data_IF_846082444944
#
_entry.id   IF_846082444944
#
_cell.length_a   1.000
_cell.length_b   1.000
_cell.length_c   1.000
_cell.angle_alpha   90.00
_cell.angle_beta   90.00
_cell.angle_gamma   90.00
#
_symmetry.space_group_name_H-M   'P 1'
#
loop_
_entity.id
_entity.type
_entity.pdbx_description
1 polymer ?
#
# COMPACT_ATOMS: atom_id res chain seq x y z
N UNK A 1 -6.63 5.40 -19.68
CA UNK A 1 -7.64 4.96 -18.80
C UNK A 1 -7.55 5.82 -17.80
N UNK A 2 -8.60 6.67 -16.57
CA UNK A 2 -8.70 7.52 -16.12
C UNK A 2 -8.49 8.97 -16.39
N UNK A 3 -8.53 9.69 -15.61
CA UNK A 3 -8.10 11.09 -15.81
C UNK A 3 -9.47 12.15 -15.91
N UNK A 4 -10.47 11.95 -15.65
CA UNK A 4 -12.08 12.27 -15.58
C UNK A 4 -12.70 11.93 -14.33
N UNK A 5 -13.48 12.75 -13.94
CA UNK A 5 -14.60 12.00 -12.75
C UNK A 5 -15.77 11.61 -13.68
N UNK A 6 -16.05 10.69 -12.62
CA UNK A 6 -17.10 9.43 -12.92
C UNK A 6 -18.49 11.02 -13.72
N UNK A 7 -18.42 11.96 -13.24
CA UNK A 7 -19.74 13.00 -13.30
C UNK A 7 -19.34 13.86 -14.86
N UNK A 8 -18.09 13.59 -14.84
CA UNK A 8 -17.75 14.29 -16.28
C UNK A 8 -17.31 13.64 -17.66
N UNK A 9 -17.49 12.53 -17.42
CA UNK A 9 -17.25 11.75 -18.64
C UNK A 9 -18.04 10.13 -18.35
N UNK A 10 -18.77 9.99 -18.91
CA UNK A 10 -19.27 8.61 -19.31
C UNK A 10 -18.56 7.47 -19.40
N UNK A 11 -17.17 8.22 -20.22
CA UNK A 11 -15.97 7.18 -20.86
C UNK A 11 -14.98 6.97 -19.77
N UNK A 12 -14.95 5.89 -18.72
CA UNK A 12 -13.52 5.94 -17.91
C UNK A 12 -12.09 5.74 -18.68
N UNK A 13 -12.14 5.07 -19.58
CA UNK A 13 -11.54 4.19 -20.44
C UNK A 13 -11.91 4.16 -22.02
N UNK A 14 -10.85 4.31 -22.96
CA UNK A 14 -10.64 4.47 -24.52
C UNK A 14 -9.66 3.35 -24.88
N UNK A 15 -10.15 2.85 -26.41
CA UNK A 15 -9.13 1.73 -26.90
C UNK A 15 -9.35 2.66 -28.18
N UNK A 16 -8.09 2.56 -28.62
CA UNK A 16 -7.55 3.13 -29.98
C UNK A 16 -7.50 1.83 -30.84
N UNK A 17 -8.29 1.99 -32.23
CA UNK A 17 -8.39 0.77 -33.39
C UNK A 17 -7.22 1.62 -34.30
N UNK A 18 -6.09 0.96 -34.52
CA UNK A 18 -5.12 1.45 -35.36
C UNK A 18 -5.33 1.23 -36.63
N UNK A 19 -6.06 0.01 -37.00
CA UNK A 19 -6.59 0.07 -38.62
C UNK A 19 -7.76 0.84 -39.00
N UNK A 20 -8.74 0.90 -38.06
CA UNK A 20 -9.74 1.72 -38.61
C UNK A 20 -9.96 2.89 -38.13
N UNK A 21 -8.99 3.22 -37.01
CA UNK A 21 -8.04 4.94 -36.57
C UNK A 21 -9.53 5.55 -35.88
N UNK A 22 -10.19 4.41 -35.16
CA UNK A 22 -11.50 5.02 -34.43
C UNK A 22 -11.27 4.86 -32.85
N UNK A 23 -11.90 5.49 -32.15
CA UNK A 23 -11.60 5.37 -30.05
C UNK A 23 -13.03 4.85 -30.09
N UNK A 24 -12.68 4.07 -29.19
CA UNK A 24 -14.09 2.98 -28.98
C UNK A 24 -13.78 3.37 -27.33
N UNK A 25 -15.27 3.03 -26.38
CA UNK A 25 -15.20 3.05 -25.11
C UNK A 25 -15.01 1.74 -24.37
N UNK A 26 -14.46 2.00 -23.44
CA UNK A 26 -14.45 0.51 -22.75
C UNK A 26 -15.39 0.19 -21.63
N UNK A 27 -15.91 -0.47 -21.42
CA UNK A 27 -17.18 -1.04 -20.28
C UNK A 27 -16.81 -0.06 -18.94
N UNK A 28 -17.78 0.45 -18.16
CA UNK A 28 -17.67 0.77 -16.95
C UNK A 28 -17.11 -0.32 -16.05
N UNK A 29 -15.82 0.28 -15.06
CA UNK A 29 -15.32 -1.28 -13.85
C UNK A 29 -16.06 -1.51 -13.01
N UNK A 30 -17.32 -0.23 -12.57
CA UNK A 30 -17.53 0.44 -11.81
C UNK A 30 -17.01 1.17 -10.92
N UNK A 31 -17.48 1.63 -9.65
CA UNK A 31 -17.29 2.62 -9.06
C UNK A 31 -16.04 2.74 -8.20
N UNK A 32 -15.91 1.17 -7.90
CA UNK A 32 -14.54 0.96 -6.69
C UNK A 32 -12.84 1.40 -7.59
N UNK A 33 -13.19 1.46 -8.86
CA UNK A 33 -12.02 1.38 -9.50
C UNK A 33 -12.07 3.02 -10.19
N UNK A 34 -13.08 4.03 -10.69
CA UNK A 34 -13.54 5.30 -10.60
C UNK A 34 -13.12 6.35 -9.51
N UNK A 35 -12.85 6.14 -8.58
CA UNK A 35 -12.44 6.50 -7.54
C UNK A 35 -10.64 7.41 -7.36
N UNK A 36 -10.21 7.13 -8.09
CA UNK A 36 -8.90 7.91 -8.67
C UNK A 36 -8.40 7.96 -9.97
N UNK A 37 -7.94 9.18 -9.96
CA UNK A 37 -7.75 9.67 -11.12
C UNK A 37 -6.97 9.04 -12.53
N UNK A 38 -5.33 8.68 -11.70
CA UNK A 38 -4.49 8.87 -12.36
C UNK A 38 -4.29 7.11 -11.58
N UNK A 39 -4.37 5.99 -12.24
CA UNK A 39 -3.71 4.20 -12.02
C UNK A 39 -2.45 4.03 -12.44
N UNK A 40 -1.73 3.46 -11.45
CA UNK A 40 -0.76 2.73 -12.19
C UNK A 40 -1.09 1.51 -13.11
N UNK A 41 -0.82 1.13 -13.94
CA UNK A 41 -1.19 0.26 -15.07
C UNK A 41 -0.03 -0.57 -15.35
N UNK A 42 -0.33 -2.29 -14.97
CA UNK A 42 1.08 -2.84 -16.16
C UNK A 42 0.44 -3.92 -16.83
N UNK A 43 1.08 -4.17 -18.02
CA UNK A 43 0.49 -5.03 -19.30
C UNK A 43 0.74 -6.80 -18.96
N UNK A 44 0.14 -7.67 -18.40
CA UNK A 44 0.75 -9.13 -18.21
C UNK A 44 0.14 -10.12 -19.03
N UNK A 45 0.37 -10.97 -19.33
CA UNK A 45 -0.33 -12.46 -20.16
C UNK A 45 -1.08 -11.82 -21.10
N UNK A 46 -1.07 -10.66 -21.29
CA UNK A 46 -2.49 -9.82 -22.45
C UNK A 46 -3.38 -9.45 -22.01
N UNK A 47 -3.60 -8.87 -20.58
CA UNK A 47 -4.31 -8.05 -19.56
C UNK A 47 -3.93 -6.85 -19.12
N UNK A 48 -4.70 -5.79 -19.18
CA UNK A 48 -4.17 -4.48 -18.64
C UNK A 48 -4.57 -4.69 -17.67
N UNK A 49 -3.61 -5.00 -16.47
CA UNK A 49 -3.77 -4.17 -15.00
C UNK A 49 -4.06 -3.16 -14.56
N UNK A 50 -4.88 -3.00 -13.44
CA UNK A 50 -4.96 -1.44 -12.76
C UNK A 50 -5.24 -1.49 -11.59
N UNK A 51 -4.24 -1.12 -10.96
CA UNK A 51 -4.32 -0.95 -9.63
C UNK A 51 -4.64 -0.25 -8.50
N UNK A 52 -5.57 -0.93 -7.78
CA UNK A 52 -6.33 -0.70 -6.43
C UNK A 52 -5.64 -0.35 -5.30
N UNK A 53 -6.12 0.43 -4.92
CA UNK A 53 -6.01 0.93 -2.97
C UNK A 53 -5.73 0.05 -2.41
N UNK A 54 -7.73 -1.25 -2.83
CA UNK A 54 -8.27 -1.88 -2.21
C UNK A 54 -7.46 -3.45 -2.55
N UNK A 55 -8.12 -4.41 -1.65
CA UNK A 55 -7.29 -5.57 -1.80
C UNK A 55 -7.36 -6.68 -3.03
N UNK A 56 -8.19 -5.95 -4.03
CA UNK A 56 -8.09 -6.69 -5.46
C UNK A 56 -7.47 -5.94 -6.42
N UNK A 57 -6.59 -6.09 -6.89
CA UNK A 57 -6.64 -6.09 -8.34
C UNK A 57 -7.60 -6.48 -9.37
N UNK A 58 -7.68 -5.18 -10.49
CA UNK A 58 -8.87 -5.24 -11.50
C UNK A 58 -7.99 -5.36 -12.93
N UNK A 59 -8.15 -5.86 -13.55
CA UNK A 59 -8.10 -6.18 -15.08
C UNK A 59 -8.83 -6.02 -15.94
N UNK A 60 -8.79 -5.51 -17.33
CA UNK A 60 -9.49 -5.81 -18.21
C UNK A 60 -8.63 -7.03 -19.41
N UNK A 61 -9.84 -7.88 -20.27
CA UNK A 61 -9.01 -8.71 -20.94
C UNK A 61 -9.71 -7.89 -22.25
N UNK A 62 -9.00 -7.53 -22.63
CA UNK A 62 -9.14 -7.12 -24.13
C UNK A 62 -9.34 -7.97 -25.38
N UNK A 63 -9.29 -9.67 -24.79
CA UNK A 63 -9.93 -10.64 -26.05
C UNK A 63 -11.13 -10.52 -25.71
N UNK A 64 -11.92 -10.56 -24.42
CA UNK A 64 -13.30 -11.08 -24.21
C UNK A 64 -13.98 -9.71 -23.91
N UNK A 65 -13.28 -8.39 -23.88
CA UNK A 65 -14.28 -7.28 -23.77
C UNK A 65 -14.77 -7.01 -22.49
N UNK A 66 -13.69 -7.41 -21.69
CA UNK A 66 -15.05 -7.65 -20.09
C UNK A 66 -13.54 -7.10 -18.70
N UNK A 67 -13.96 -6.96 -17.85
CA UNK A 67 -13.25 -6.47 -16.54
C UNK A 67 -13.22 -7.97 -15.93
N UNK A 68 -12.02 -7.92 -15.19
CA UNK A 68 -11.87 -9.26 -14.34
C UNK A 68 -11.29 -8.92 -13.00
N UNK A 69 -11.36 -9.56 -12.04
CA UNK A 69 -11.10 -8.79 -10.35
C UNK A 69 -9.51 -10.12 -10.45
N UNK A 70 -8.75 -9.76 -10.00
CA UNK A 70 -7.80 -10.36 -9.68
C UNK A 70 -7.42 -10.05 -7.92
N UNK A 71 -6.86 -11.34 -7.04
CA UNK A 71 -6.66 -11.07 -5.82
C UNK A 71 -5.20 -10.21 -6.25
N UNK A 72 -4.64 -9.41 -5.32
CA UNK A 72 -3.35 -9.25 -5.81
C UNK A 72 -1.85 -9.85 -4.75
N UNK A 73 -1.23 -10.50 -5.60
CA UNK A 73 0.10 -10.51 -5.01
C UNK A 73 0.22 -9.23 -4.48
N UNK A 74 0.73 -9.65 -2.86
CA UNK A 74 1.09 -9.10 -1.65
C UNK A 74 2.33 -8.62 -2.82
N UNK A 75 2.78 -7.02 -2.72
CA UNK A 75 3.92 -7.01 -3.16
C UNK A 75 4.25 -6.57 -1.52
N UNK A 76 5.32 -7.48 -0.84
CA UNK A 76 5.43 -7.65 -0.10
C UNK A 76 6.81 -6.64 0.59
N UNK A 77 6.64 -5.44 1.26
CA UNK A 77 7.47 -4.40 1.29
C UNK A 77 8.54 -4.99 2.20
N UNK A 78 8.98 -4.35 3.63
CA UNK A 78 9.92 -4.74 4.94
C UNK A 78 9.20 -5.71 5.54
N UNK A 79 10.02 -6.13 6.43
CA UNK A 79 9.75 -7.71 6.77
C UNK A 79 10.35 -7.78 8.16
N UNK A 80 9.75 -8.46 8.85
CA UNK A 80 10.05 -9.15 10.38
C UNK A 80 9.37 -10.05 10.69
N UNK A 81 9.89 -10.56 11.53
CA UNK A 81 9.46 -12.09 12.31
C UNK A 81 9.90 -11.86 13.63
N UNK A 82 8.67 -12.11 14.39
CA UNK A 82 8.63 -11.77 15.81
C UNK A 82 8.03 -13.31 16.58
N UNK A 83 7.98 -14.17 17.03
CA UNK A 83 7.60 -15.41 17.81
C UNK A 83 6.96 -16.23 16.84
N UNK A 84 8.16 -16.53 15.72
CA UNK A 84 7.84 -17.63 14.42
C UNK A 84 6.56 -17.09 13.56
N UNK A 85 5.90 -15.43 13.60
CA UNK A 85 4.70 -14.70 13.12
C UNK A 85 5.75 -13.22 12.11
N UNK A 86 5.75 -13.71 10.76
CA UNK A 86 6.06 -12.88 9.79
C UNK A 86 5.22 -11.81 9.94
N UNK A 87 5.87 -10.62 9.88
CA UNK A 87 4.80 -9.45 9.74
C UNK A 87 5.89 -8.05 8.40
N UNK A 88 4.66 -7.68 7.96
CA UNK A 88 5.02 -6.61 6.43
C UNK A 88 4.53 -5.52 6.68
N UNK A 89 5.08 -4.70 5.79
CA UNK A 89 4.59 -3.11 6.03
C UNK A 89 4.43 -3.13 4.47
N UNK A 90 3.14 -2.55 4.48
CA UNK A 90 3.29 -1.49 2.45
C UNK A 90 2.31 -0.49 2.65
N UNK A 91 2.00 -0.21 1.54
CA UNK A 91 1.14 1.72 1.44
C UNK A 91 -0.25 1.39 1.53
N UNK A 92 -0.79 0.05 2.53
CA UNK A 92 -1.87 -0.09 3.00
C UNK A 92 -2.41 -0.76 4.20
N UNK A 93 -0.60 -0.50 4.81
CA UNK A 93 -0.84 -0.94 6.46
C UNK A 93 0.22 -2.19 6.97
N UNK A 94 0.28 -2.78 7.90
CA UNK A 94 0.70 -3.44 8.46
C UNK A 94 -0.38 -5.13 8.64
N UNK A 95 0.80 -6.21 8.11
CA UNK A 95 -0.02 -7.46 7.98
C UNK A 95 0.99 -8.20 8.99
N UNK A 96 0.14 -9.17 9.02
CA UNK A 96 0.71 -10.81 9.48
C UNK A 96 0.51 -11.65 7.94
N UNK A 97 1.70 -13.24 7.76
CA UNK A 97 1.36 -13.67 7.38
C UNK A 97 0.38 -15.17 8.30
N UNK A 98 -0.84 -15.14 7.88
CA UNK A 98 -1.58 -16.61 8.22
C UNK A 98 -0.93 -17.84 7.85
N UNK A 99 -0.20 -18.60 8.19
CA UNK A 99 0.52 -19.95 7.70
C UNK A 99 -0.47 -20.96 7.25
N UNK A 100 -1.80 -21.21 8.20
CA UNK A 100 -2.60 -21.86 8.07
C UNK A 100 -3.52 -21.80 6.71
N UNK A 101 -4.05 -20.29 6.55
CA UNK A 101 -4.78 -19.51 5.37
C UNK A 101 -3.84 -19.59 4.13
N UNK A 102 -2.25 -19.83 4.66
CA UNK A 102 -1.34 -19.02 3.33
C UNK A 102 -1.16 -17.98 2.68
N UNK A 103 -1.87 -16.72 3.51
CA UNK A 103 -2.50 -15.35 2.63
C UNK A 103 -1.94 -14.67 4.14
N UNK A 104 -1.61 -13.23 3.54
CA UNK A 104 -0.89 -12.15 4.18
C UNK A 104 -2.80 -11.59 4.29
N UNK A 105 -2.78 -11.14 5.80
CA UNK A 105 -3.82 -10.15 6.72
C UNK A 105 -3.49 -9.22 7.09
N UNK A 106 -4.47 -8.34 7.48
CA UNK A 106 -4.05 -7.08 8.22
C UNK A 106 -4.25 -7.22 9.10
N UNK A 107 -3.38 -6.41 10.35
CA UNK A 107 -3.09 -6.68 11.84
C UNK A 107 -4.56 -5.38 12.07
N UNK A 108 -5.05 -5.82 12.71
CA UNK A 108 -6.52 -4.81 13.44
C UNK A 108 -5.91 -4.25 14.45
N UNK A 109 -6.81 -2.93 14.52
CA UNK A 109 -6.37 -1.53 15.83
C UNK A 109 -5.40 -0.43 16.02
N UNK A 110 -4.83 -0.87 14.19
CA UNK A 110 -4.03 0.27 13.46
C UNK A 110 -4.38 1.44 12.97
N UNK A 111 -5.80 1.41 12.35
CA UNK A 111 -6.30 2.23 11.43
C UNK A 111 -5.96 3.74 11.71
N UNK A 112 -5.67 4.15 12.73
CA UNK A 112 -4.66 5.45 12.73
C UNK A 112 -3.38 5.52 12.25
N UNK A 113 -2.91 4.53 13.01
CA UNK A 113 -1.34 4.69 12.33
C UNK A 113 -1.19 4.28 10.88
N UNK A 114 -1.75 3.47 10.36
CA UNK A 114 -1.86 2.72 9.09
C UNK A 114 -2.56 4.34 8.27
N UNK A 115 -3.33 5.14 8.45
CA UNK A 115 -3.69 6.45 7.56
C UNK A 115 -2.44 7.13 7.66
N UNK A 116 -1.37 6.79 8.83
CA UNK A 116 -0.28 7.92 8.54
C UNK A 116 1.40 7.59 7.80
N UNK A 117 1.54 6.56 8.41
CA UNK A 117 2.49 5.53 8.28
C UNK A 117 2.81 4.93 6.41
N UNK A 118 1.61 4.50 5.68
CA UNK A 118 1.63 3.75 5.06
C UNK A 118 2.57 4.60 3.64
N UNK A 119 2.79 5.95 3.16
CA UNK A 119 2.80 6.11 2.18
C UNK A 119 4.87 6.33 2.40
N UNK A 120 4.82 6.10 3.71
CA UNK A 120 6.66 6.41 3.90
C UNK A 120 7.16 5.27 4.45
N UNK A 121 6.90 4.31 5.01
CA UNK A 121 7.26 3.19 5.85
C UNK A 121 8.90 3.06 5.57
N UNK A 122 9.99 3.33 6.11
CA UNK A 122 11.50 3.24 5.83
C UNK A 122 11.57 1.66 6.48
N UNK A 123 11.18 1.20 7.47
CA UNK A 123 11.54 0.30 8.01
C UNK A 123 10.82 -0.41 9.50
N UNK A 124 10.76 -1.70 9.24
CA UNK A 124 9.80 -2.71 10.50
C UNK A 124 11.28 -3.36 11.05
N UNK A 125 10.90 -3.01 12.37
CA UNK A 125 12.08 -4.59 13.23
C UNK A 125 11.44 -5.06 14.43
N UNK A 126 11.92 -6.10 14.75
CA UNK A 126 11.54 -7.03 15.95
C UNK A 126 12.25 -5.96 17.10
N UNK A 127 11.03 -5.23 18.01
CA UNK A 127 11.55 -4.72 19.44
C UNK A 127 11.22 -5.39 20.61
N UNK A 128 11.98 -5.93 21.29
CA UNK A 128 11.76 -6.69 22.52
C UNK A 128 10.22 -7.63 22.22
N UNK A 129 9.95 -8.07 21.15
CA UNK A 129 8.51 -8.82 21.01
C UNK A 129 8.04 -8.19 20.68
N UNK A 130 8.21 -6.57 20.48
CA UNK A 130 7.05 -5.58 19.94
C UNK A 130 7.22 -5.43 18.52
N UNK A 131 6.73 -4.50 17.79
CA UNK A 131 6.91 -4.29 16.16
C UNK A 131 7.49 -2.74 16.05
N UNK A 132 8.29 -2.34 15.46
CA UNK A 132 8.82 -1.24 15.89
C UNK A 132 8.76 -0.94 14.01
N UNK A 133 8.02 0.30 14.16
CA UNK A 133 8.20 1.08 12.96
C UNK A 133 8.41 2.21 12.68
N UNK A 134 9.41 2.58 11.58
CA UNK A 134 9.99 3.66 11.32
C UNK A 134 9.44 4.27 10.46
N UNK A 135 9.39 5.25 9.78
CA UNK A 135 8.68 5.87 8.67
C UNK A 135 8.90 7.36 8.67
N UNK A 136 9.03 8.46 7.33
CA UNK A 136 9.28 9.77 6.76
C UNK A 136 8.16 10.00 6.09
N UNK A 137 7.47 11.54 6.48
CA UNK A 137 6.61 11.61 5.36
C UNK A 137 7.52 12.45 4.15
N UNK A 138 6.86 12.00 2.96
CA UNK A 138 7.24 12.85 1.42
C UNK A 138 5.65 14.14 1.51
N UNK A 139 6.70 15.82 1.94
CA UNK A 139 5.27 16.62 1.76
C UNK A 139 5.75 17.03 0.51
N UNK A 140 4.31 16.62 -0.33
CA UNK A 140 4.51 17.47 -1.39
C UNK A 140 4.58 18.92 -1.35
N UNK A 141 5.67 19.29 -2.24
CA UNK A 141 6.38 20.77 -2.37
C UNK A 141 5.46 21.36 -2.85
N UNK A 142 4.84 22.29 -2.04
CA UNK A 142 4.12 23.44 -2.93
C UNK A 142 5.09 24.75 -2.17
N UNK A 143 6.18 24.60 -3.42
CA UNK A 143 6.25 26.14 -3.58
C UNK A 143 6.42 26.85 -2.28
N UNK A 144 7.94 26.15 -1.59
CA UNK A 144 8.75 27.60 -0.78
C UNK A 144 10.39 26.58 -0.91
N UNK A 145 11.42 27.24 -0.70
CA UNK A 145 12.68 26.74 -0.95
C UNK A 145 13.23 26.29 0.31
N UNK A 146 11.56 26.28 1.50
CA UNK A 146 12.40 26.06 3.05
C UNK A 146 12.25 25.40 4.20
N UNK A 147 11.97 23.94 3.24
CA UNK A 147 11.58 22.32 3.76
C UNK A 147 12.93 21.41 3.26
N UNK A 148 14.54 21.75 4.22
CA UNK A 148 15.42 20.89 3.74
C UNK A 148 15.69 19.77 4.46
N UNK A 149 14.77 19.38 5.28
CA UNK A 149 14.77 18.52 6.51
C UNK A 149 13.46 17.89 6.35
N UNK A 150 13.49 16.83 6.93
CA UNK A 150 12.25 15.34 6.88
C UNK A 150 12.47 15.04 8.54
N UNK A 151 11.49 15.14 9.33
CA UNK A 151 11.15 14.31 10.63
C UNK A 151 11.14 12.56 10.01
N UNK A 152 11.74 11.56 10.85
CA UNK A 152 12.04 10.40 11.28
C UNK A 152 11.05 10.06 12.29
N UNK A 153 10.06 9.42 11.69
CA UNK A 153 8.61 9.06 13.19
C UNK A 153 9.44 7.59 13.44
N UNK A 154 8.81 7.09 14.48
CA UNK A 154 8.56 5.77 15.06
C UNK A 154 7.36 5.89 15.58
N UNK A 155 7.04 4.01 15.55
CA UNK A 155 6.22 3.74 16.55
C UNK A 155 6.37 2.48 17.04
N UNK A 156 6.21 1.84 18.48
CA UNK A 156 6.32 0.87 18.90
C UNK A 156 4.82 0.06 19.06
N UNK A 157 4.62 -0.93 18.42
CA UNK A 157 2.92 -1.45 18.27
C UNK A 157 3.68 -2.72 18.84
N UNK A 158 2.71 -3.19 20.37
CA UNK A 158 2.33 -4.39 20.84
C UNK A 158 1.42 -5.26 19.65
N UNK A 159 1.37 -6.64 19.90
CA UNK A 159 0.75 -7.59 18.93
C UNK A 159 0.09 -8.46 20.42
N UNK A 160 -1.20 -8.46 20.25
CA UNK A 160 -2.01 -9.94 20.46
C UNK A 160 -2.51 -10.66 19.28
N UNK A 161 -2.30 -12.15 19.95
CA UNK A 161 -2.84 -13.10 18.96
C UNK A 161 -3.77 -13.31 19.25
N UNK A 162 -5.00 -14.02 18.47
CA UNK A 162 -6.34 -14.34 19.11
C UNK A 162 -6.47 -15.70 17.68
N UNK A 163 -6.14 -16.38 18.44
CA UNK A 163 -6.42 -17.73 17.76
C UNK A 163 -7.45 -18.36 17.35
N UNK A 164 -8.28 -18.03 18.08
CA UNK A 164 -9.98 -18.35 18.28
C UNK A 164 -11.13 -18.16 16.56
N UNK A 165 -10.03 -16.72 16.52
CA UNK A 165 -10.80 -15.99 15.33
C UNK A 165 -9.69 -15.60 14.22
N UNK A 166 -8.63 -16.61 14.53
CA UNK A 166 -7.60 -16.33 13.26
C UNK A 166 -7.33 -15.00 13.23
N UNK A 167 -6.79 -14.20 14.05
CA UNK A 167 -6.41 -12.65 13.80
C UNK A 167 -5.44 -12.00 14.70
N UNK A 168 -4.77 -10.97 14.28
CA UNK A 168 -3.63 -10.34 15.06
C UNK A 168 -3.79 -9.03 15.09
N UNK A 169 -4.04 -9.04 16.11
CA UNK A 169 -4.39 -7.50 16.80
C UNK A 169 -3.05 -6.43 17.23
N UNK A 170 -3.33 -5.23 17.18
CA UNK A 170 -2.22 -4.27 17.07
C UNK A 170 -2.79 -3.11 17.93
N UNK A 171 -1.35 -2.53 18.76
CA UNK A 171 -1.82 -1.38 20.05
C UNK A 171 -0.89 -0.69 19.97
N UNK A 172 -0.58 0.82 19.38
CA UNK A 172 0.25 1.91 19.32
C UNK A 172 0.58 2.05 20.98
N UNK A 173 1.67 1.11 21.59
CA UNK A 173 1.81 2.11 22.59
C UNK A 173 2.70 3.29 23.17
N UNK A 174 3.56 3.88 21.77
CA UNK A 174 4.20 4.86 21.82
C UNK A 174 4.45 5.13 20.45
N UNK A 175 4.22 6.62 19.66
CA UNK A 175 4.68 7.05 18.72
C UNK A 175 5.29 8.39 19.19
N UNK A 176 6.47 8.90 17.90
CA UNK A 176 6.89 10.14 18.24
C UNK A 176 8.03 10.41 16.91
N UNK A 177 8.16 11.37 16.63
CA UNK A 177 9.45 12.12 16.19
C UNK A 177 10.63 11.89 16.64
N UNK A 178 11.55 11.03 16.26
CA UNK A 178 12.68 10.20 16.86
C UNK A 178 14.04 11.10 16.35
N UNK A 179 14.13 11.59 15.08
CA UNK A 179 15.06 12.41 14.35
C UNK A 179 14.69 13.63 13.23
N UNK A 180 15.12 14.72 12.92
CA UNK A 180 14.98 15.48 11.84
C UNK A 180 16.18 15.31 11.02
N UNK A 181 16.08 15.04 9.97
CA UNK A 181 17.33 15.19 9.30
C UNK A 181 17.24 16.03 7.48
N UNK A 182 18.34 15.91 6.91
CA UNK A 182 18.00 16.31 5.67
C UNK A 182 17.37 15.88 4.53
N UNK A 183 16.41 16.97 3.75
CA UNK A 183 15.57 16.22 2.66
C UNK A 183 16.39 15.07 1.92
N UNK A 184 17.61 15.25 1.83
CA UNK A 184 18.44 14.28 0.86
C UNK A 184 18.74 13.24 1.95
N UNK A 185 18.38 12.65 2.27
CA UNK A 185 18.90 11.81 3.61
C UNK A 185 18.89 10.08 2.61
N UNK A 186 19.51 9.08 3.01
CA UNK A 186 18.94 7.94 2.30
C UNK A 186 18.87 6.86 3.40
N UNK A 187 18.21 6.30 3.88
CA UNK A 187 18.08 5.20 4.62
C UNK A 187 19.00 3.86 4.45
N UNK A 188 19.85 3.67 4.73
CA UNK A 188 20.51 2.53 4.24
C UNK A 188 20.22 1.20 4.99
N UNK A 189 20.42 0.85 6.54
CA UNK A 189 19.91 -0.23 7.08
C UNK A 189 19.18 0.20 8.83
N UNK A 190 18.57 -0.85 9.00
CA UNK A 190 17.68 -0.95 10.76
C UNK A 190 18.65 -2.14 11.47
N UNK A 191 18.83 -1.72 12.44
CA UNK A 191 19.84 -2.83 13.33
C UNK A 191 19.08 -2.62 14.89
N UNK A 192 18.20 -3.26 15.11
CA UNK A 192 17.68 -3.58 16.48
C UNK A 192 19.05 -4.30 17.43
N UNK A 193 19.13 -3.57 18.80
CA UNK A 193 20.34 -4.68 19.65
C UNK A 193 19.22 -4.75 20.82
N UNK A 194 19.28 -5.70 21.16
CA UNK A 194 18.90 -5.84 23.00
C UNK A 194 19.61 -5.32 23.86
N UNK A 195 18.63 -4.78 24.83
CA UNK A 195 19.69 -4.38 25.58
C UNK A 195 19.35 -4.93 26.86
#
# INVERSE_FOLDING_TARGET
MGGCNAEDSASWAEVFDTKTQTWESLPDPGPELRFSLIKTMNVTKRRVYVESIRETDHYYNPKEGKWGVSSKAHKVGRKCEIGHVRYSCSKRGLFWYNTKLKDWRMVKGLEVLNKYCCVGVVAIANYGGKLLVLWDKFEQKHDDQSQNYKEIWCSVVALERRNDVEEVWGTVEWASVVLTVPSSYDFLRCQVKSV
#
